data_IF_067875265568
#
_entry.id   IF_067875265568
#
_cell.length_a   1.000
_cell.length_b   1.000
_cell.length_c   1.000
_cell.angle_alpha   90.00
_cell.angle_beta   90.00
_cell.angle_gamma   90.00
#
_symmetry.space_group_name_H-M   'P 1'
#
loop_
_entity.id
_entity.type
_entity.pdbx_description
1 polymer ?
#
# COMPACT_ATOMS: atom_id res chain seq x y z
N UNK A 1 -7.76 -27.93 -9.52
CA UNK A 1 -8.71 -26.88 -8.33
C UNK A 1 -9.36 -26.08 -9.93
N UNK A 2 -10.95 -25.52 -9.33
CA UNK A 2 -11.69 -25.30 -10.40
C UNK A 2 -11.51 -23.71 -10.68
N UNK A 3 -10.78 -23.39 -10.09
CA UNK A 3 -10.28 -21.95 -10.48
C UNK A 3 -11.47 -20.57 -10.15
N UNK A 4 -12.78 -21.25 -10.01
CA UNK A 4 -13.77 -20.49 -9.19
C UNK A 4 -14.12 -20.24 -7.99
N UNK A 5 -13.54 -19.47 -7.62
CA UNK A 5 -13.80 -18.83 -6.37
C UNK A 5 -15.02 -18.24 -6.15
N UNK A 6 -15.79 -17.87 -5.15
CA UNK A 6 -17.02 -17.18 -5.07
C UNK A 6 -16.75 -15.99 -5.33
N UNK A 7 -17.55 -14.88 -5.51
CA UNK A 7 -17.00 -13.52 -5.77
C UNK A 7 -16.84 -12.77 -4.50
N UNK A 8 -17.71 -13.03 -3.66
CA UNK A 8 -18.03 -12.18 -2.08
C UNK A 8 -16.75 -12.61 -1.60
N UNK A 9 -15.77 -14.21 -1.57
CA UNK A 9 -14.69 -14.50 -1.30
C UNK A 9 -13.65 -13.90 -1.23
N UNK A 10 -13.39 -13.48 -3.06
CA UNK A 10 -12.61 -12.93 -3.52
C UNK A 10 -12.67 -11.58 -3.05
N UNK A 11 -13.48 -10.81 -3.26
CA UNK A 11 -13.40 -9.70 -2.53
C UNK A 11 -12.97 -9.10 -1.19
N UNK A 12 -13.83 -10.13 -0.38
CA UNK A 12 -13.18 -10.12 0.95
C UNK A 12 -11.74 -10.51 1.05
N UNK A 13 -10.88 -11.23 0.13
CA UNK A 13 -9.93 -11.33 0.20
C UNK A 13 -8.81 -10.37 0.16
N UNK A 14 -9.58 -9.27 -1.56
CA UNK A 14 -9.08 -8.22 -1.74
C UNK A 14 -8.89 -7.03 -0.60
N UNK A 15 -9.80 -6.92 -0.03
CA UNK A 15 -10.30 -6.07 0.93
C UNK A 15 -8.86 -5.82 1.93
N UNK A 16 -8.20 -6.84 2.20
CA UNK A 16 -7.42 -7.28 3.31
C UNK A 16 -5.71 -6.21 2.16
N UNK A 17 -6.42 -6.24 1.13
CA UNK A 17 -4.70 -5.38 0.49
C UNK A 17 -5.26 -3.96 0.12
N UNK A 18 -6.11 -3.46 -0.47
CA UNK A 18 -6.73 -2.49 -1.11
C UNK A 18 -7.73 -1.47 -0.33
N UNK A 19 -7.79 -1.63 0.96
CA UNK A 19 -8.44 -0.76 2.04
C UNK A 19 -7.32 0.32 2.46
N UNK A 20 -7.62 1.82 2.69
CA UNK A 20 -7.02 2.42 3.56
C UNK A 20 -6.21 2.15 4.89
N UNK A 21 -7.26 1.45 5.72
CA UNK A 21 -6.33 0.74 7.04
C UNK A 21 -5.63 -0.18 6.62
N UNK A 22 -5.88 -1.59 5.79
CA UNK A 22 -4.58 -2.31 5.69
C UNK A 22 -3.65 -1.82 4.93
N UNK A 23 -3.76 -0.58 4.05
CA UNK A 23 -2.59 -0.14 3.22
C UNK A 23 -1.76 1.09 4.27
N UNK A 24 -2.29 1.20 5.21
CA UNK A 24 -1.65 1.99 6.02
C UNK A 24 -1.00 1.13 6.90
N UNK A 25 -1.41 0.33 7.78
CA UNK A 25 -0.65 -1.39 8.04
C UNK A 25 0.63 -2.08 7.44
N UNK A 26 0.21 -1.90 6.04
CA UNK A 26 1.01 -2.52 5.42
C UNK A 26 2.12 -1.95 5.69
N UNK A 27 2.51 -0.26 5.06
CA UNK A 27 3.35 0.45 4.96
C UNK A 27 4.03 0.69 6.33
N UNK A 28 3.30 1.01 7.37
CA UNK A 28 3.88 0.81 8.85
C UNK A 28 5.30 -0.25 8.74
N UNK A 29 4.83 -1.57 8.11
CA UNK A 29 5.89 -2.89 8.56
C UNK A 29 7.06 -2.63 6.77
N UNK A 30 6.22 -1.72 6.65
CA UNK A 30 7.93 -2.16 5.10
C UNK A 30 8.20 -0.69 4.90
N UNK A 31 7.91 0.31 5.57
CA UNK A 31 9.06 1.45 5.74
C UNK A 31 10.29 1.41 5.70
N UNK A 32 10.75 0.85 6.44
CA UNK A 32 12.55 0.55 6.31
C UNK A 32 12.98 -0.01 5.32
N UNK A 33 12.17 -1.08 4.26
CA UNK A 33 12.26 -1.60 3.09
C UNK A 33 12.66 -0.51 2.09
N UNK A 34 12.20 0.76 2.59
CA UNK A 34 12.26 2.14 1.33
C UNK A 34 13.54 2.31 1.38
N UNK A 35 13.74 2.59 0.29
CA UNK A 35 15.30 3.31 -0.07
C UNK A 35 14.83 5.07 0.37
N UNK A 36 15.84 5.91 0.39
CA UNK A 36 15.87 7.34 0.81
C UNK A 36 15.11 8.17 -0.07
N UNK A 37 15.02 7.78 -1.67
CA UNK A 37 14.17 8.45 -2.52
C UNK A 37 12.69 7.72 -2.43
N UNK A 38 12.36 6.83 -2.26
CA UNK A 38 10.83 6.53 -1.69
C UNK A 38 10.63 6.54 -0.32
N UNK A 39 10.97 7.13 0.47
CA UNK A 39 10.75 7.71 1.56
C UNK A 39 10.57 8.98 1.70
N UNK A 40 11.42 9.99 0.66
CA UNK A 40 10.43 11.03 0.34
C UNK A 40 9.77 11.14 -0.63
N UNK A 41 9.72 10.49 -1.10
CA UNK A 41 7.97 10.44 -2.18
C UNK A 41 7.22 9.68 -0.86
N UNK A 42 7.06 9.12 -0.06
CA UNK A 42 5.97 8.49 0.79
C UNK A 42 5.81 9.90 2.20
N UNK A 43 6.94 10.51 2.28
CA UNK A 43 6.66 11.78 3.26
C UNK A 43 6.13 12.46 2.62
N UNK A 44 6.47 13.36 0.90
CA UNK A 44 5.58 13.74 0.12
C UNK A 44 4.00 13.59 0.12
N UNK A 45 3.34 12.56 -0.32
CA UNK A 45 2.30 11.70 -0.01
C UNK A 45 1.30 11.78 0.99
N UNK A 46 2.53 11.56 2.03
CA UNK A 46 1.80 11.59 3.62
C UNK A 46 1.22 13.47 4.05
N UNK A 47 2.12 14.27 3.50
CA UNK A 47 2.08 15.98 3.81
C UNK A 47 0.94 16.80 2.68
N UNK A 48 0.92 15.75 0.94
CA UNK A 48 0.12 16.21 0.54
C UNK A 48 -1.59 16.79 1.33
N UNK A 49 -1.63 17.82 1.08
CA UNK A 49 -3.20 18.53 1.21
C UNK A 49 -4.88 18.17 0.64
N UNK A 50 -4.46 17.08 -0.29
CA UNK A 50 -5.59 16.91 -1.25
C UNK A 50 -6.76 16.55 -0.41
N UNK A 51 -7.24 15.94 0.92
CA UNK A 51 -8.44 15.82 1.70
C UNK A 51 -8.68 16.75 2.06
N UNK A 52 -10.11 17.33 1.67
CA UNK A 52 -10.41 18.34 1.70
C UNK A 52 -11.89 18.42 2.68
N UNK A 53 -12.56 17.60 3.32
CA UNK A 53 -13.43 17.58 4.09
C UNK A 53 -13.53 16.45 5.38
N UNK A 54 -13.25 15.20 4.81
CA UNK A 54 -13.36 13.94 5.20
C UNK A 54 -12.18 12.74 4.80
N UNK A 55 -11.78 12.11 5.68
CA UNK A 55 -10.88 11.26 6.13
C UNK A 55 -8.91 12.17 5.24
N UNK A 56 -8.70 12.63 6.87
CA UNK A 56 -7.80 12.92 6.42
C UNK A 56 -6.90 12.80 7.73
N UNK A 57 -7.66 11.76 8.17
CA UNK A 57 -6.92 11.10 9.12
C UNK A 57 -5.23 10.51 9.12
N UNK A 58 -4.65 9.68 10.25
CA UNK A 58 -2.90 9.78 9.68
C UNK A 58 -3.17 8.17 8.79
N UNK A 59 -4.09 6.99 8.99
CA UNK A 59 -4.26 6.04 8.42
C UNK A 59 -4.53 6.32 6.87
N UNK A 60 -5.62 7.17 6.57
CA UNK A 60 -6.06 7.52 4.84
C UNK A 60 -4.48 8.44 4.78
N UNK A 61 -3.92 9.44 5.54
CA UNK A 61 -2.71 9.96 5.01
C UNK A 61 -1.32 8.86 4.48
N UNK A 62 -1.20 7.96 5.60
CA UNK A 62 -0.17 6.43 5.38
C UNK A 62 -0.87 5.66 4.11
N UNK A 63 -1.69 5.22 4.16
CA UNK A 63 -2.49 4.96 2.78
C UNK A 63 -2.40 5.91 1.33
N UNK A 64 -2.41 6.97 0.96
CA UNK A 64 -2.26 7.70 0.37
C UNK A 64 -0.72 7.67 -0.07
N UNK A 65 0.18 7.71 0.90
CA UNK A 65 1.43 8.23 0.46
C UNK A 65 2.19 6.78 0.61
N UNK A 66 1.82 5.76 0.88
CA UNK A 66 2.11 4.50 0.28
C UNK A 66 1.63 4.53 -1.63
N UNK A 67 0.13 4.66 -1.98
CA UNK A 67 -0.10 4.46 -3.06
C UNK A 67 0.92 5.39 -3.88
N UNK A 68 1.12 6.87 -3.61
CA UNK A 68 2.37 7.25 -3.98
C UNK A 68 3.21 6.90 -4.16
N UNK A 69 4.23 6.43 -3.60
CA UNK A 69 5.50 5.98 -3.91
C UNK A 69 5.17 4.39 -5.22
N UNK A 70 4.28 3.41 -5.13
CA UNK A 70 3.72 2.76 -6.04
C UNK A 70 3.75 3.52 -7.57
N UNK A 71 2.69 4.54 -7.28
CA UNK A 71 2.55 5.36 -8.71
C UNK A 71 3.91 6.07 -8.76
N UNK A 72 4.13 6.34 -8.06
CA UNK A 72 6.01 7.29 -8.23
C UNK A 72 6.31 6.30 -9.30
N UNK A 73 6.98 5.07 -8.78
CA UNK A 73 7.51 3.23 -9.45
C UNK A 73 7.20 3.23 -10.50
N UNK A 74 6.13 3.03 -10.89
CA UNK A 74 5.11 2.73 -12.17
C UNK A 74 5.88 4.17 -13.36
N UNK A 75 5.48 5.24 -13.01
CA UNK A 75 5.65 6.08 -13.61
C UNK A 75 6.79 6.19 -14.10
N UNK A 76 7.98 6.05 -13.07
CA UNK A 76 9.43 5.62 -13.51
C UNK A 76 9.90 4.70 -14.35
N UNK A 77 8.53 3.63 -14.63
CA UNK A 77 8.97 2.18 -15.54
C UNK A 77 9.68 1.09 -14.66
N UNK A 78 10.03 1.59 -13.13
CA UNK A 78 10.64 0.91 -12.10
C UNK A 78 9.88 -0.29 -11.87
N UNK A 79 9.83 -1.15 -12.61
CA UNK A 79 8.93 -2.40 -12.62
C UNK A 79 9.43 -3.49 -11.38
N UNK A 80 10.66 -3.64 -11.35
CA UNK A 80 11.27 -4.13 -10.61
C UNK A 80 11.08 -4.33 -9.10
N UNK A 81 11.78 -2.78 -8.97
CA UNK A 81 11.44 -1.98 -7.63
C UNK A 81 10.07 -2.07 -7.01
N UNK A 82 8.92 -1.94 -7.82
CA UNK A 82 7.57 -2.05 -8.14
C UNK A 82 7.62 -3.09 -7.46
N UNK A 83 7.75 -4.29 -8.05
CA UNK A 83 7.60 -5.50 -7.91
C UNK A 83 7.70 -5.97 -6.68
N UNK A 84 8.97 -5.59 -5.90
CA UNK A 84 9.84 -5.91 -4.67
C UNK A 84 9.05 -5.40 -3.32
N UNK A 85 8.39 -3.67 -3.84
CA UNK A 85 7.49 -3.11 -2.70
C UNK A 85 6.31 -4.23 -2.74
N UNK A 86 5.77 -4.55 -3.57
CA UNK A 86 4.11 -5.20 -3.61
C UNK A 86 4.56 -6.65 -3.02
N UNK A 87 5.41 -7.42 -3.11
CA UNK A 87 6.00 -8.50 -2.36
C UNK A 87 6.21 -8.50 -0.75
N UNK A 88 7.17 -7.58 -0.75
CA UNK A 88 6.84 -6.52 1.02
C UNK A 88 5.47 -6.80 1.69
N UNK A 89 5.00 -6.01 0.91
CA UNK A 89 3.67 -5.57 1.05
C UNK A 89 2.71 -6.84 1.51
N UNK A 90 2.50 -8.05 0.95
CA UNK A 90 1.91 -9.26 0.38
C UNK A 90 2.67 -9.87 1.67
N UNK A 91 3.86 -9.95 2.09
CA UNK A 91 4.23 -10.58 2.93
C UNK A 91 4.29 -10.00 4.60
N UNK A 92 4.31 -8.93 4.77
CA UNK A 92 3.49 -7.96 5.62
C UNK A 92 2.20 -8.54 6.15
N UNK A 93 1.46 -8.64 5.56
CA UNK A 93 0.15 -9.24 5.80
C UNK A 93 -0.06 -10.71 6.60
N UNK A 94 1.28 -11.22 5.70
CA UNK A 94 1.13 -13.15 6.34
C UNK A 94 1.67 -12.86 7.89
N UNK A 95 2.53 -12.14 8.29
CA UNK A 95 3.02 -11.81 9.63
C UNK A 95 1.83 -11.44 10.77
N UNK A 96 0.48 -10.46 9.91
CA UNK A 96 -0.37 -10.48 10.96
C UNK A 96 -1.38 -11.62 11.37
N UNK A 97 -1.59 -12.45 10.37
CA UNK A 97 -2.30 -13.60 10.73
C UNK A 97 -1.54 -14.99 11.61
N UNK A 98 -0.71 -14.33 11.83
CA UNK A 98 0.23 -15.11 13.02
C UNK A 98 0.25 -14.73 13.97
#
# INVERSE_FOLDING_TARGET
DTGRKKAGKLHNESKNYVSATAQAKIVDHIIDEFNEEEKSIYKRGLNSKGAKKRGNDIEYRKATAYETVVGYLFLKKDYNRLNEILEFSKNALNKERK
#
